data_IF_211916619316
#
_entry.id   IF_211916619316
#
_cell.length_a   1.000
_cell.length_b   1.000
_cell.length_c   1.000
_cell.angle_alpha   90.00
_cell.angle_beta   90.00
_cell.angle_gamma   90.00
#
_symmetry.space_group_name_H-M   'P 1'
#
loop_
_entity.id
_entity.type
_entity.pdbx_description
1 polymer ?
#
# COMPACT_ATOMS: atom_id res chain seq x y z
N UNK A 1 3.81 18.42 5.77
CA UNK A 1 3.60 17.84 4.82
C UNK A 1 4.61 16.37 4.96
N UNK A 2 3.58 15.39 5.47
CA UNK A 2 4.11 14.14 6.05
C UNK A 2 5.30 13.42 5.37
N UNK A 3 6.03 12.83 5.90
CA UNK A 3 8.06 12.21 5.22
C UNK A 3 7.01 11.42 3.95
N UNK A 4 8.41 11.37 3.45
CA UNK A 4 8.26 9.67 1.84
C UNK A 4 9.57 8.81 2.60
N UNK A 5 8.70 7.73 2.47
CA UNK A 5 9.72 6.58 2.54
C UNK A 5 10.21 5.66 1.44
N UNK A 6 11.06 4.84 1.09
CA UNK A 6 11.29 4.42 -0.10
C UNK A 6 12.50 3.14 0.24
N UNK A 7 11.70 2.06 -0.05
CA UNK A 7 13.02 0.85 0.44
C UNK A 7 12.87 -0.07 -0.32
N UNK A 8 14.09 -0.61 -0.64
CA UNK A 8 14.45 -1.98 -1.55
C UNK A 8 14.22 -3.13 -1.46
N UNK A 9 14.20 -4.39 -1.40
CA UNK A 9 14.57 -5.67 -1.60
C UNK A 9 14.80 -6.49 -2.91
N UNK A 10 15.93 -7.04 -2.88
CA UNK A 10 16.37 -8.19 -4.02
C UNK A 10 15.36 -9.55 -3.60
N UNK A 11 14.29 -9.78 -4.84
CA UNK A 11 14.12 -11.01 -4.65
C UNK A 11 14.29 -12.02 -5.86
N UNK A 12 15.36 -12.87 -5.62
CA UNK A 12 15.81 -13.68 -6.70
C UNK A 12 16.84 -12.61 -7.33
N UNK A 13 16.59 -12.81 -9.35
CA UNK A 13 17.10 -11.25 -9.63
C UNK A 13 16.36 -10.17 -10.08
N UNK A 14 15.42 -9.73 -9.06
CA UNK A 14 14.72 -8.54 -9.48
C UNK A 14 14.63 -8.07 -8.02
N UNK A 15 14.84 -6.68 -8.59
CA UNK A 15 14.78 -5.32 -7.44
C UNK A 15 13.32 -5.25 -7.37
N UNK A 16 12.70 -4.96 -6.13
CA UNK A 16 11.18 -4.96 -5.65
C UNK A 16 11.60 -3.61 -4.94
N UNK A 17 10.74 -2.17 -5.26
CA UNK A 17 11.01 -1.02 -4.77
C UNK A 17 9.91 -0.57 -3.81
N UNK A 18 9.44 -0.06 -2.92
CA UNK A 18 8.22 0.54 -1.91
C UNK A 18 8.27 1.67 -2.04
N UNK A 19 7.16 2.63 -2.30
CA UNK A 19 7.36 3.59 -1.85
C UNK A 19 5.91 4.19 -0.97
N UNK A 20 5.67 4.85 0.10
CA UNK A 20 5.11 5.50 0.74
C UNK A 20 5.29 6.92 0.91
N UNK A 21 3.83 7.37 1.62
CA UNK A 21 3.69 8.53 2.17
C UNK A 21 3.59 10.04 0.80
N UNK A 22 3.60 9.67 -0.43
CA UNK A 22 4.09 10.54 -1.31
C UNK A 22 2.62 10.51 -1.55
N UNK A 23 1.89 9.46 -2.33
CA UNK A 23 0.47 9.55 -2.83
C UNK A 23 -0.49 8.87 -1.96
N UNK A 24 -1.79 9.15 -2.56
CA UNK A 24 -3.39 9.01 -1.69
C UNK A 24 -3.37 8.91 -0.30
N UNK A 25 -2.52 9.45 0.37
CA UNK A 25 -2.72 10.15 1.77
C UNK A 25 -3.52 10.44 2.81
N UNK A 26 -4.52 9.92 2.33
CA UNK A 26 -6.48 10.08 2.67
C UNK A 26 -6.66 8.65 2.95
N UNK A 27 -6.36 7.88 2.27
CA UNK A 27 -6.15 6.17 2.46
C UNK A 27 -5.86 5.97 4.12
N UNK A 28 -6.31 4.59 4.62
CA UNK A 28 -5.49 3.97 5.62
C UNK A 28 -3.79 3.39 5.27
N UNK A 29 -3.66 2.79 4.17
CA UNK A 29 -2.48 2.79 3.75
C UNK A 29 -2.35 2.67 2.03
N UNK A 30 -1.18 3.56 1.93
CA UNK A 30 -0.57 3.49 0.20
C UNK A 30 0.95 2.96 0.01
N UNK A 31 1.43 2.60 -1.13
CA UNK A 31 2.03 2.08 -0.80
C UNK A 31 2.59 1.94 -2.97
N UNK A 32 3.36 2.22 -3.53
CA UNK A 32 3.35 2.19 -4.99
C UNK A 32 4.60 1.24 -4.87
N UNK A 33 4.32 0.01 -5.51
CA UNK A 33 5.43 -1.22 -5.44
C UNK A 33 6.17 -1.05 -6.99
N UNK A 34 7.28 -1.11 -7.12
CA UNK A 34 7.75 -1.19 -8.64
C UNK A 34 8.58 -2.46 -8.86
N UNK A 35 8.55 -2.88 -9.85
CA UNK A 35 9.57 -4.08 -10.91
C UNK A 35 10.11 -3.61 -11.97
N UNK A 36 11.04 -2.63 -11.91
CA UNK A 36 11.58 -2.73 -13.16
C UNK A 36 10.93 -1.20 -13.72
N UNK A 37 10.44 -1.01 -15.08
CA UNK A 37 8.86 -0.08 -14.88
C UNK A 37 8.31 -0.08 -15.15
N UNK A 38 7.57 -1.14 -14.08
CA UNK A 38 6.29 -1.57 -13.60
C UNK A 38 5.67 -1.38 -12.65
N UNK A 39 4.97 -0.48 -12.21
CA UNK A 39 4.25 0.13 -11.05
C UNK A 39 2.96 -0.03 -11.01
N UNK A 40 2.86 -0.39 -9.78
CA UNK A 40 1.35 -0.43 -8.78
C UNK A 40 1.21 0.77 -7.78
N UNK A 41 0.06 1.01 -7.54
CA UNK A 41 -0.33 2.01 -6.54
C UNK A 41 -0.95 1.02 -5.75
N UNK A 42 -0.85 0.58 -4.66
CA UNK A 42 -2.08 -0.49 -3.73
C UNK A 42 -2.58 0.44 -2.58
N UNK A 43 -3.25 0.37 -2.60
CA UNK A 43 -4.27 1.05 -1.36
C UNK A 43 -5.13 0.61 -0.49
N UNK A 44 -5.12 0.37 1.04
CA UNK A 44 -6.12 -0.30 1.87
C UNK A 44 -7.09 0.94 2.64
N UNK A 45 -8.06 0.83 2.83
CA UNK A 45 -8.87 1.42 3.76
C UNK A 45 -9.82 0.42 4.29
N UNK A 46 -9.82 0.95 5.79
CA UNK A 46 -11.30 0.21 6.73
C UNK A 46 -12.30 1.29 6.92
N UNK A 47 -13.53 0.99 7.13
CA UNK A 47 -14.40 1.41 7.68
C UNK A 47 -14.01 1.38 9.49
N UNK A 48 -14.50 2.18 10.04
CA UNK A 48 -14.93 1.70 11.72
C UNK A 48 -16.35 1.13 11.53
N UNK A 49 -15.87 -0.20 12.57
CA UNK A 49 -16.88 -0.87 12.66
C UNK A 49 -17.98 -0.84 13.77
N UNK A 50 -19.37 -1.07 13.09
CA UNK A 50 -20.80 -0.66 13.58
C UNK A 50 -21.54 -1.46 14.48
N UNK A 51 -21.25 -2.79 14.40
CA UNK A 51 -21.74 -3.85 15.01
C UNK A 51 -21.63 -5.44 15.08
N UNK A 52 -21.98 -6.27 15.50
CA UNK A 52 -21.58 -7.80 14.88
C UNK A 52 -22.16 -7.93 13.67
N UNK A 53 -21.37 -8.48 12.78
CA UNK A 53 -21.97 -9.15 11.53
C UNK A 53 -21.37 -10.28 11.88
N UNK A 54 -22.27 -11.31 10.53
CA UNK A 54 -22.44 -12.56 10.59
C UNK A 54 -20.65 -13.07 9.19
N UNK A 55 -20.32 -11.71 8.69
CA UNK A 55 -19.34 -11.77 7.85
C UNK A 55 -18.26 -11.05 7.73
N UNK A 56 -17.51 -11.07 7.05
CA UNK A 56 -16.28 -9.97 6.93
C UNK A 56 -16.05 -9.27 5.26
N UNK A 57 -16.95 -8.20 4.93
CA UNK A 57 -16.84 -7.90 3.64
C UNK A 57 -15.05 -7.28 3.54
N UNK A 58 -14.41 -7.65 2.38
CA UNK A 58 -13.52 -7.23 2.07
C UNK A 58 -13.62 -7.77 0.21
N UNK A 59 -12.88 -6.31 -0.34
CA UNK A 59 -12.50 -6.71 -1.27
C UNK A 59 -11.23 -5.72 -1.43
#
# INVERSE_FOLDING_TARGET
>A
IGDVYSEGVEVGSRLITFETGKLARFAAGAVVLGIKETKVLSTVVSAEGDGTRDFLPLT
#
